data_IF_001341425134
#
_entry.id   IF_001341425134
#
_cell.length_a   1.000
_cell.length_b   1.000
_cell.length_c   1.000
_cell.angle_alpha   90.00
_cell.angle_beta   90.00
_cell.angle_gamma   90.00
#
_symmetry.space_group_name_H-M   'P 1'
#
loop_
_entity.id
_entity.type
_entity.pdbx_description
1 polymer ?
#
# COMPACT_ATOMS: atom_id res chain seq x y z
N UNK A 1 5.70 -12.19 -24.80
CA UNK A 1 5.42 -11.56 -23.72
C UNK A 1 5.22 -12.12 -22.15
N UNK A 2 6.14 -13.15 -21.70
CA UNK A 2 5.85 -14.48 -20.77
C UNK A 2 6.34 -13.76 -19.29
N UNK A 3 4.98 -13.41 -18.62
CA UNK A 3 4.86 -13.59 -16.93
C UNK A 3 3.88 -14.57 -16.49
N UNK A 4 4.09 -15.68 -16.29
CA UNK A 4 3.16 -16.71 -15.80
C UNK A 4 4.19 -18.14 -14.97
N UNK A 5 5.12 -17.30 -14.46
CA UNK A 5 6.16 -18.12 -13.15
C UNK A 5 6.01 -18.06 -12.07
N UNK A 6 4.66 -17.33 -11.79
CA UNK A 6 4.17 -17.50 -10.37
C UNK A 6 3.23 -17.65 -9.77
N UNK A 7 1.78 -18.29 -10.51
CA UNK A 7 0.69 -18.56 -10.29
C UNK A 7 0.60 -20.38 -10.58
N UNK A 8 1.09 -20.94 -9.69
CA UNK A 8 0.58 -22.44 -10.12
C UNK A 8 -0.94 -22.55 -9.24
N UNK A 9 -1.77 -23.44 -9.60
CA UNK A 9 -2.82 -23.69 -9.05
C UNK A 9 -3.00 -24.44 -7.79
N UNK A 10 -2.56 -23.53 -6.73
CA UNK A 10 -2.76 -24.70 -5.23
C UNK A 10 -4.59 -25.06 -5.25
N UNK A 11 -4.10 -26.44 -5.10
CA UNK A 11 -5.19 -27.29 -5.30
C UNK A 11 -5.91 -27.18 -3.47
N UNK A 12 -7.36 -27.10 -3.43
CA UNK A 12 -8.08 -26.32 -2.53
C UNK A 12 -8.23 -25.10 -1.47
N UNK A 13 -9.07 -24.24 -2.01
CA UNK A 13 -9.43 -22.79 -1.47
C UNK A 13 -9.32 -21.63 -1.64
N UNK A 14 -9.68 -21.26 -3.03
CA UNK A 14 -10.12 -19.65 -2.58
C UNK A 14 -9.04 -18.66 -3.20
N UNK A 15 -8.29 -18.51 -4.99
CA UNK A 15 -7.46 -17.75 -5.11
C UNK A 15 -8.96 -16.53 -5.71
N UNK A 16 -9.46 -15.97 -4.79
CA UNK A 16 -10.52 -15.18 -5.90
C UNK A 16 -9.34 -14.12 -6.61
N UNK A 17 -9.12 -14.02 -8.21
CA UNK A 17 -8.66 -13.85 -9.04
C UNK A 17 -8.92 -12.20 -8.97
N UNK A 18 -8.59 -11.51 -7.89
CA UNK A 18 -8.46 -9.83 -7.75
C UNK A 18 -7.57 -9.45 -9.09
N UNK A 19 -8.69 -9.39 -10.08
CA UNK A 19 -8.09 -8.59 -11.40
C UNK A 19 -8.14 -7.18 -10.88
N UNK A 20 -6.79 -6.66 -10.61
CA UNK A 20 -6.69 -5.64 -9.95
C UNK A 20 -6.74 -4.64 -10.52
N UNK A 21 -6.75 -4.31 -12.08
CA UNK A 21 -7.49 -3.33 -12.78
C UNK A 21 -9.24 -3.18 -12.66
N UNK A 22 -9.85 -3.73 -12.29
CA UNK A 22 -11.19 -4.16 -11.80
C UNK A 22 -11.66 -3.77 -10.41
N UNK A 23 -10.04 -3.19 -9.29
CA UNK A 23 -10.51 -2.28 -8.19
C UNK A 23 -10.53 -1.02 -8.37
N UNK A 24 -11.85 -0.20 -8.04
CA UNK A 24 -11.97 0.85 -7.95
C UNK A 24 -10.54 1.71 -7.46
N UNK A 25 -9.91 3.18 -8.31
CA UNK A 25 -9.28 3.69 -7.83
C UNK A 25 -9.31 4.61 -6.49
N UNK A 26 -10.43 4.79 -6.33
CA UNK A 26 -11.39 5.10 -4.93
C UNK A 26 -10.75 3.94 -3.70
N UNK A 27 -11.10 2.86 -3.75
CA UNK A 27 -10.91 1.27 -3.69
C UNK A 27 -9.10 1.44 -2.98
N UNK A 28 -8.63 1.44 -4.15
CA UNK A 28 -6.67 1.70 -3.84
C UNK A 28 -6.34 2.68 -3.07
N UNK A 29 -7.11 4.00 -3.37
CA UNK A 29 -6.39 5.14 -2.56
C UNK A 29 -7.03 5.10 -0.62
N UNK A 30 -7.78 4.11 -0.75
CA UNK A 30 -8.49 4.70 0.26
C UNK A 30 -7.61 3.22 1.14
N UNK A 31 -7.20 2.13 0.91
CA UNK A 31 -6.20 0.85 1.70
C UNK A 31 -5.24 1.56 1.49
N UNK A 32 -4.59 2.52 0.46
CA UNK A 32 -3.11 3.18 0.71
C UNK A 32 -3.42 3.91 1.74
N UNK A 33 -4.85 4.67 2.12
CA UNK A 33 -4.21 5.91 3.13
C UNK A 33 -4.60 5.31 4.18
N UNK A 34 -5.44 4.35 4.66
CA UNK A 34 -5.50 3.28 5.87
C UNK A 34 -4.29 2.63 6.32
N UNK A 35 -3.45 2.16 5.48
CA UNK A 35 -2.03 1.18 5.62
C UNK A 35 -1.09 2.29 5.94
N UNK A 36 -0.85 3.45 5.51
CA UNK A 36 -0.31 4.90 5.66
C UNK A 36 -0.34 5.23 6.87
N UNK A 37 -1.38 5.78 7.61
CA UNK A 37 -1.81 6.16 8.69
C UNK A 37 -1.00 4.94 9.76
N UNK A 38 -1.73 3.73 9.98
CA UNK A 38 -1.26 2.62 10.75
C UNK A 38 0.46 2.89 11.10
N UNK A 39 0.90 2.66 9.98
CA UNK A 39 2.52 2.57 10.06
C UNK A 39 3.20 3.53 10.45
N UNK A 40 2.33 5.26 9.95
CA UNK A 40 3.11 6.07 10.51
C UNK A 40 2.70 6.37 11.93
N UNK A 41 1.50 6.18 12.82
CA UNK A 41 1.40 5.84 13.80
C UNK A 41 2.51 5.15 14.63
N UNK A 42 2.92 3.89 14.18
CA UNK A 42 3.90 2.73 14.42
C UNK A 42 5.24 3.64 14.36
N UNK A 43 5.55 3.89 13.36
CA UNK A 43 7.18 5.15 13.46
C UNK A 43 6.89 6.28 14.26
N UNK A 44 6.16 7.30 14.66
CA UNK A 44 5.60 8.06 15.42
C UNK A 44 6.33 7.50 16.81
N UNK A 45 5.53 6.36 17.23
CA UNK A 45 5.66 5.43 18.72
C UNK A 45 7.62 5.17 18.66
N UNK A 46 7.47 4.87 17.34
CA UNK A 46 8.76 4.08 17.78
C UNK A 46 10.48 5.09 18.32
N UNK A 47 10.33 6.07 16.77
CA UNK A 47 10.84 7.44 16.94
C UNK A 47 10.77 8.53 17.68
N UNK A 48 9.48 8.44 18.70
CA UNK A 48 9.59 9.47 19.46
C UNK A 48 9.11 10.68 18.59
N UNK A 49 8.78 10.65 17.76
CA UNK A 49 7.96 11.79 16.76
C UNK A 49 7.11 12.92 17.26
N UNK A 50 7.44 13.82 16.75
CA UNK A 50 6.38 14.77 17.57
C UNK A 50 4.68 14.22 16.98
N UNK A 51 3.34 14.81 17.78
CA UNK A 51 2.09 14.48 17.16
C UNK A 51 2.04 14.62 16.36
N UNK A 52 2.09 16.12 15.76
CA UNK A 52 2.31 16.77 14.80
C UNK A 52 2.44 15.85 13.10
N UNK A 53 3.50 15.24 13.37
CA UNK A 53 3.61 14.26 11.95
C UNK A 53 3.20 12.90 12.18
N UNK A 54 3.30 12.72 10.53
CA UNK A 54 3.20 13.07 9.56
C UNK A 54 2.25 14.39 9.42
N UNK A 55 2.29 14.99 8.65
CA UNK A 55 1.06 16.00 7.72
C UNK A 55 -0.15 15.41 6.98
N UNK A 56 -1.26 15.65 7.61
CA UNK A 56 -2.36 14.64 6.68
C UNK A 56 -2.05 15.59 4.72
N UNK A 57 -1.79 16.39 4.62
CA UNK A 57 -1.14 16.49 3.11
C UNK A 57 0.03 16.04 2.92
N UNK A 58 0.96 15.36 3.34
CA UNK A 58 2.22 14.44 3.33
C UNK A 58 1.83 13.11 2.72
N UNK A 59 0.34 12.52 4.06
CA UNK A 59 -0.08 10.92 3.78
C UNK A 59 -0.83 11.54 2.30
N UNK A 60 -1.78 12.35 2.04
CA UNK A 60 -2.33 12.27 0.63
C UNK A 60 -1.53 12.43 -0.27
N UNK A 61 -0.14 12.82 -0.20
CA UNK A 61 0.70 12.97 -1.51
C UNK A 61 1.20 11.72 -1.55
N UNK A 62 1.09 10.98 -0.88
CA UNK A 62 2.08 9.50 -0.68
C UNK A 62 0.72 8.51 -1.11
N UNK A 63 -0.06 9.02 -1.09
CA UNK A 63 -1.39 8.13 -1.73
C UNK A 63 -1.24 8.17 -3.09
N UNK A 64 -1.66 9.38 -3.49
CA UNK A 64 -1.39 9.56 -5.00
C UNK A 64 -0.76 9.13 -5.97
N UNK A 65 0.72 9.15 -5.18
CA UNK A 65 2.21 8.51 -5.62
C UNK A 65 1.53 7.12 -5.80
N UNK A 66 1.43 6.73 -4.56
CA UNK A 66 1.46 5.03 -4.30
C UNK A 66 0.03 4.35 -5.40
N UNK A 67 -1.08 4.85 -5.40
CA UNK A 67 -1.93 4.49 -6.58
C UNK A 67 -1.87 4.10 -7.96
N UNK A 68 -0.88 4.88 -8.90
CA UNK A 68 -0.38 4.24 -9.99
C UNK A 68 0.26 3.12 -9.90
N UNK A 69 0.67 2.55 -8.69
CA UNK A 69 1.99 2.10 -8.78
C UNK A 69 1.88 1.13 -7.62
N UNK A 70 1.11 -0.34 -7.89
CA UNK A 70 1.13 -1.41 -6.78
C UNK A 70 2.46 -1.48 -5.54
N UNK A 71 3.64 -1.51 -6.38
CA UNK A 71 4.56 -1.60 -5.86
C UNK A 71 5.67 -0.60 -5.03
N UNK A 72 5.09 0.62 -4.46
CA UNK A 72 5.50 2.13 -4.08
C UNK A 72 5.65 1.53 -2.73
N UNK A 73 4.68 1.38 -1.45
CA UNK A 73 4.89 1.25 -0.42
C UNK A 73 5.74 0.34 0.00
N UNK A 74 5.92 -1.11 -0.87
CA UNK A 74 7.59 -1.78 -0.08
C UNK A 74 8.22 -1.50 -0.51
N UNK A 75 8.56 -0.47 -0.75
CA UNK A 75 10.10 0.27 -1.40
C UNK A 75 10.47 1.22 -0.65
N UNK A 76 9.47 1.83 -0.84
CA UNK A 76 10.29 3.37 0.31
C UNK A 76 10.03 3.69 1.56
N UNK A 77 9.05 2.33 1.93
CA UNK A 77 9.29 2.12 3.93
C UNK A 77 10.56 2.10 4.57
N UNK A 78 10.63 1.43 3.87
CA UNK A 78 12.40 0.61 4.74
C UNK A 78 13.52 1.15 4.09
N UNK A 79 13.28 2.63 3.43
CA UNK A 79 14.47 3.42 3.62
C UNK A 79 13.85 4.67 4.19
N UNK A 80 12.94 4.77 4.91
CA UNK A 80 12.80 6.00 6.17
C UNK A 80 13.31 5.15 7.46
#
# INVERSE_FOLDING_TARGET
>A
MPIRLGFEPMADGTYQNLILHDVSKATIDHDIDVFLKHEFERIKAERRLPPTWPDAKDIQHLVQMAAPLFIFAATVLPLL
#
